data_IF_693535442669
#
_entry.id   IF_693535442669
#
_cell.length_a   1.000
_cell.length_b   1.000
_cell.length_c   1.000
_cell.angle_alpha   90.00
_cell.angle_beta   90.00
_cell.angle_gamma   90.00
#
_symmetry.space_group_name_H-M   'P 1'
#
loop_
_entity.id
_entity.type
_entity.pdbx_description
1 polymer ?
#
# COMPACT_ATOMS: atom_id res chain seq x y z
N UNK A 1 3.50 14.53 -16.95
CA UNK A 1 4.71 14.13 -16.25
C UNK A 1 4.57 13.98 -14.75
N UNK A 2 4.10 12.90 -14.27
CA UNK A 2 4.06 12.75 -13.25
C UNK A 2 5.79 12.83 -12.21
N UNK A 3 5.37 13.98 -11.71
CA UNK A 3 6.85 13.87 -10.76
C UNK A 3 6.58 12.96 -9.49
N UNK A 4 6.81 11.72 -9.65
CA UNK A 4 6.33 10.53 -8.50
C UNK A 4 7.59 11.12 -7.60
N UNK A 5 7.80 11.48 -6.29
CA UNK A 5 9.43 11.68 -5.39
C UNK A 5 8.89 10.68 -4.33
N UNK A 6 10.09 10.08 -4.82
CA UNK A 6 10.41 8.93 -3.55
C UNK A 6 10.30 9.11 -2.04
N UNK A 7 9.61 9.37 -1.24
CA UNK A 7 9.81 9.89 -0.19
C UNK A 7 10.95 9.14 0.96
N UNK A 8 11.39 9.62 1.57
CA UNK A 8 12.57 8.73 2.89
C UNK A 8 11.41 8.54 3.82
N UNK A 9 11.11 7.77 4.63
CA UNK A 9 10.92 7.77 6.16
C UNK A 9 10.80 9.10 7.04
N UNK A 10 11.70 9.44 7.08
CA UNK A 10 11.76 10.68 7.60
C UNK A 10 11.32 12.18 7.17
N UNK A 11 10.42 12.12 5.92
CA UNK A 11 10.23 13.18 5.45
C UNK A 11 8.48 12.81 5.67
N UNK A 12 8.34 12.45 6.39
CA UNK A 12 6.35 11.52 6.80
C UNK A 12 6.11 12.06 7.91
N UNK A 13 6.91 12.47 8.47
CA UNK A 13 6.39 13.00 9.80
C UNK A 13 5.73 12.24 11.20
N UNK A 14 6.02 11.03 10.53
CA UNK A 14 4.97 9.76 11.13
C UNK A 14 5.64 9.58 12.61
N UNK A 15 5.11 9.29 13.25
CA UNK A 15 5.74 8.69 14.81
C UNK A 15 5.36 7.15 14.99
N UNK A 16 6.62 6.45 14.68
CA UNK A 16 6.81 5.25 14.93
C UNK A 16 5.91 4.52 16.12
N UNK A 17 6.60 4.83 17.19
CA UNK A 17 6.18 4.36 18.32
C UNK A 17 4.85 4.30 19.01
N UNK A 18 4.08 5.21 18.37
CA UNK A 18 2.57 5.17 18.39
C UNK A 18 1.97 4.81 17.26
N UNK A 19 2.37 3.45 16.46
CA UNK A 19 1.52 3.17 15.36
C UNK A 19 1.10 1.97 15.72
N UNK A 20 0.18 1.74 14.56
CA UNK A 20 -0.84 0.46 14.36
C UNK A 20 -1.46 -0.22 13.43
N UNK A 21 -0.43 -1.39 12.99
CA UNK A 21 -1.22 -1.94 11.55
C UNK A 21 -2.40 -2.23 12.04
N UNK A 22 -3.24 -2.21 10.91
CA UNK A 22 -4.47 -2.23 10.86
C UNK A 22 -5.34 -3.30 9.75
N UNK A 23 -4.26 -3.28 8.45
CA UNK A 23 -4.20 -3.71 7.24
C UNK A 23 -3.28 -4.31 6.26
N UNK A 24 -3.29 -5.76 5.85
CA UNK A 24 -2.31 -6.34 4.56
C UNK A 24 -3.28 -6.48 3.18
N UNK A 25 -2.58 -5.45 2.30
CA UNK A 25 -3.12 -5.29 1.14
C UNK A 25 -2.45 -6.81 -0.01
N UNK A 26 -2.50 -7.29 -0.50
CA UNK A 26 -1.96 -8.00 -1.62
C UNK A 26 -2.32 -7.55 -2.97
N UNK A 27 -1.21 -6.70 -3.62
CA UNK A 27 -1.75 -6.48 -5.40
C UNK A 27 -1.20 -7.83 -6.28
N UNK A 28 -2.44 -8.27 -6.74
CA UNK A 28 -1.73 -9.51 -7.67
C UNK A 28 -1.69 -8.92 -9.40
N UNK A 29 -0.36 -9.92 -9.86
CA UNK A 29 0.14 -9.62 -11.01
C UNK A 29 -0.76 -10.14 -12.23
N UNK A 30 -1.53 -8.95 -12.73
CA UNK A 30 -2.13 -9.03 -13.91
C UNK A 30 -1.18 -8.37 -14.91
N UNK A 31 -0.95 -8.18 -16.13
CA UNK A 31 0.61 -7.50 -16.87
C UNK A 31 -0.37 -6.35 -17.47
N UNK A 32 0.71 -5.34 -17.34
CA UNK A 32 -0.15 -3.64 -17.89
C UNK A 32 -1.48 -3.82 -18.06
N UNK A 33 -2.76 -4.40 -17.19
CA UNK A 33 -3.91 -4.31 -17.33
C UNK A 33 -4.15 -3.20 -16.63
N UNK A 34 -5.57 -2.31 -16.39
CA UNK A 34 -5.80 -1.37 -15.55
C UNK A 34 -6.94 -1.84 -14.54
N UNK A 35 -6.97 -2.92 -14.35
CA UNK A 35 -7.65 -3.71 -12.99
C UNK A 35 -6.47 -4.53 -12.87
N UNK A 36 -6.43 -4.63 -11.20
CA UNK A 36 -5.37 -5.81 -10.41
C UNK A 36 -6.01 -6.81 -9.41
N UNK A 37 -6.17 -8.24 -9.20
CA UNK A 37 -6.99 -8.45 -8.15
C UNK A 37 -6.47 -7.98 -6.62
N UNK A 38 -6.74 -7.53 -6.45
CA UNK A 38 -6.70 -6.88 -4.78
C UNK A 38 -7.34 -8.22 -3.87
N UNK A 39 -6.47 -8.15 -2.72
CA UNK A 39 -6.85 -9.57 -1.38
C UNK A 39 -6.41 -8.10 -0.47
N UNK A 40 -7.35 -7.91 0.39
CA UNK A 40 -7.08 -7.54 1.35
C UNK A 40 -7.46 -8.45 3.19
N UNK A 41 -6.39 -7.96 3.57
CA UNK A 41 -6.65 -9.15 5.24
C UNK A 41 -6.95 -7.95 6.04
N UNK A 42 -7.91 -7.74 6.93
CA UNK A 42 -8.37 -6.52 7.74
C UNK A 42 -8.51 -7.10 8.94
N UNK A 43 -8.51 -7.45 10.53
CA UNK A 43 -9.29 -8.05 11.33
C UNK A 43 -9.65 -9.31 11.16
N UNK A 44 -9.20 -10.20 11.18
CA UNK A 44 -9.04 -11.74 10.36
C UNK A 44 -10.22 -11.73 9.50
N UNK A 45 -10.66 -10.60 8.31
CA UNK A 45 -11.48 -10.91 7.64
C UNK A 45 -10.46 -11.06 6.36
N UNK A 46 -10.92 -11.84 5.26
CA UNK A 46 -10.10 -12.01 3.97
C UNK A 46 -11.02 -11.44 3.05
N UNK A 47 -11.07 -10.23 2.34
CA UNK A 47 -12.07 -9.88 1.19
C UNK A 47 -11.26 -9.79 -0.49
N UNK A 48 -11.71 -10.43 -0.99
CA UNK A 48 -10.77 -9.88 -2.38
C UNK A 48 -11.93 -9.97 -3.75
N UNK A 49 -11.31 -8.94 -4.64
CA UNK A 49 -12.01 -7.97 -5.83
C UNK A 49 -11.08 -7.94 -6.80
N UNK A 50 -11.51 -7.72 -8.21
CA UNK A 50 -11.02 -7.01 -9.51
C UNK A 50 -11.01 -5.35 -9.23
N UNK A 51 -10.16 -5.13 -8.48
CA UNK A 51 -9.91 -3.63 -8.50
C UNK A 51 -8.87 -2.47 -9.42
N UNK A 52 -8.92 -1.23 -8.92
CA UNK A 52 -7.99 -0.36 -9.74
C UNK A 52 -6.53 -0.66 -9.68
N UNK A 53 -5.97 -0.75 -10.88
CA UNK A 53 -4.06 -0.77 -10.61
C UNK A 53 -3.52 0.60 -10.17
N UNK A 54 -4.35 1.40 -9.93
CA UNK A 54 -3.78 2.34 -9.64
C UNK A 54 -3.14 3.03 -8.09
N UNK A 55 -3.45 1.77 -7.45
CA UNK A 55 -2.79 2.05 -5.83
C UNK A 55 -2.04 1.04 -6.01
N UNK A 56 -1.94 0.21 -6.68
CA UNK A 56 -0.64 -1.28 -7.04
C UNK A 56 0.27 -0.11 -6.65
N UNK A 57 1.31 -0.17 -6.26
CA UNK A 57 3.09 0.36 -6.11
C UNK A 57 3.67 -0.02 -7.37
N UNK A 58 3.33 -1.24 -8.22
CA UNK A 58 4.21 -1.65 -9.15
C UNK A 58 2.59 -2.42 -10.24
N UNK A 59 2.45 -2.14 -11.44
CA UNK A 59 1.29 -2.66 -12.34
C UNK A 59 2.43 -3.85 -12.54
N UNK A 60 3.24 -3.59 -12.82
CA UNK A 60 3.97 -4.91 -13.71
C UNK A 60 4.31 -5.95 -12.60
N UNK A 61 4.01 -5.81 -11.37
CA UNK A 61 4.77 -7.01 -10.04
C UNK A 61 3.70 -7.31 -8.93
N UNK A 62 3.88 -8.32 -8.41
CA UNK A 62 3.18 -8.13 -7.17
C UNK A 62 3.81 -7.78 -6.15
N UNK A 63 2.73 -7.00 -5.39
CA UNK A 63 3.33 -6.13 -4.64
C UNK A 63 2.20 -6.72 -3.02
N UNK A 64 3.06 -6.48 -1.78
CA UNK A 64 2.24 -6.52 -0.57
C UNK A 64 2.72 -5.16 0.11
N UNK A 65 1.20 -4.31 0.70
CA UNK A 65 1.77 -3.11 1.01
C UNK A 65 0.90 -4.02 2.97
N UNK A 66 1.24 -3.02 3.85
CA UNK A 66 1.06 -3.20 5.15
C UNK A 66 0.41 -1.57 5.52
N UNK A 67 -0.72 -1.41 5.95
CA UNK A 67 -1.17 -0.53 5.99
C UNK A 67 -1.13 -0.21 7.46
N UNK A 68 -0.37 1.18 8.00
CA UNK A 68 -0.46 1.49 9.41
C UNK A 68 -1.06 2.49 9.85
N UNK A 69 -1.87 2.83 10.82
CA UNK A 69 -2.32 3.77 11.23
C UNK A 69 -1.21 4.80 12.35
N UNK A 70 -1.53 5.56 12.60
CA UNK A 70 -0.98 6.98 13.73
C UNK A 70 -2.11 6.40 14.69
N UNK A 71 -1.76 6.60 15.76
CA UNK A 71 -2.51 6.31 17.47
C UNK A 71 -2.82 7.76 17.46
N UNK A 72 -3.78 8.84 17.76
CA UNK A 72 -4.30 9.84 18.07
C UNK A 72 -4.31 10.65 16.73
N UNK A 73 -3.71 10.67 15.78
CA UNK A 73 -4.21 10.93 14.57
C UNK A 73 -5.15 9.93 13.02
N UNK A 74 -5.40 10.56 12.80
CA UNK A 74 -6.29 9.79 11.31
C UNK A 74 -5.03 9.67 9.95
N UNK A 75 -3.88 10.17 10.06
CA UNK A 75 -2.80 9.85 9.39
C UNK A 75 -2.62 8.39 9.53
N UNK A 76 -2.70 8.10 8.26
CA UNK A 76 -2.24 6.41 7.56
C UNK A 76 -1.15 6.73 5.83
N UNK A 77 -0.13 5.24 6.54
CA UNK A 77 0.95 5.22 5.85
C UNK A 77 0.63 3.55 5.43
N UNK A 78 1.23 3.34 3.98
CA UNK A 78 1.47 2.30 3.63
C UNK A 78 2.93 1.73 3.19
N UNK A 79 3.13 1.02 4.17
CA UNK A 79 4.80 0.11 3.91
C UNK A 79 4.45 -1.35 2.54
N UNK A 80 4.75 -0.66 1.20
CA UNK A 80 5.04 -1.68 0.46
C UNK A 80 6.21 -2.31 0.23
N UNK A 81 6.16 -4.02 -0.16
CA UNK A 81 7.05 -4.59 -0.34
C UNK A 81 6.79 -5.45 -1.73
N UNK A 82 7.67 -4.72 -2.50
CA UNK A 82 8.06 -4.95 -4.03
C UNK A 82 9.15 -6.05 -4.61
N UNK A 83 8.96 -7.11 -5.21
CA UNK A 83 9.88 -7.91 -5.63
C UNK A 83 10.67 -7.73 -7.22
N UNK A 84 11.49 -7.68 -7.11
CA UNK A 84 12.09 -6.98 -8.46
C UNK A 84 13.61 -7.75 -8.92
N UNK A 85 13.77 -8.49 -10.12
CA UNK A 85 14.87 -9.45 -10.36
C UNK A 85 15.91 -9.78 -9.36
N UNK A 86 15.07 -10.15 -8.61
CA UNK A 86 15.77 -11.13 -7.26
C UNK A 86 16.09 -10.44 -6.10
N UNK A 87 16.11 -8.99 -6.30
CA UNK A 87 16.06 -7.85 -5.27
C UNK A 87 14.69 -7.24 -4.39
N UNK A 88 14.64 -7.27 -3.35
CA UNK A 88 13.27 -6.87 -2.40
C UNK A 88 13.45 -5.13 -2.43
N UNK A 89 12.49 -4.17 -2.85
CA UNK A 89 12.06 -3.35 -2.79
C UNK A 89 11.11 -3.16 -1.23
N UNK A 90 11.50 -2.33 -0.40
CA UNK A 90 10.52 -1.60 0.29
C UNK A 90 10.25 0.09 0.41
N UNK A 91 9.34 0.43 -0.23
CA UNK A 91 8.96 1.52 0.01
C UNK A 91 7.62 1.96 0.84
N UNK A 92 7.88 3.80 1.42
CA UNK A 92 6.80 4.13 2.14
C UNK A 92 6.65 4.71 1.78
N UNK A 93 4.94 5.14 1.58
CA UNK A 93 3.86 5.85 1.07
C UNK A 93 3.27 6.36 2.18
N UNK A 94 2.94 7.33 2.18
CA UNK A 94 1.27 7.92 2.70
C UNK A 94 0.33 8.31 1.79
N UNK A 95 -1.01 7.63 2.27
CA UNK A 95 -2.25 7.26 1.97
C UNK A 95 -3.42 8.42 2.21
N UNK A 96 -3.99 8.46 0.85
CA UNK A 96 -4.73 9.25 0.70
C UNK A 96 -6.57 8.73 1.60
N UNK A 97 -6.89 9.61 1.83
CA UNK A 97 -8.68 9.30 2.00
C UNK A 97 -9.27 8.15 1.26
N UNK A 98 -8.60 8.60 -0.16
CA UNK A 98 -9.77 8.51 -1.37
C UNK A 98 -9.22 7.00 -1.66
N UNK A 99 -7.81 6.05 -1.27
CA UNK A 99 -7.14 4.53 -1.53
C UNK A 99 -7.85 4.48 0.07
N UNK A 100 -7.96 4.52 0.94
CA UNK A 100 -8.76 4.61 2.22
C UNK A 100 -9.79 3.85 1.97
N UNK A 101 -11.20 5.06 1.80
CA UNK A 101 -12.14 4.57 1.44
C UNK A 101 -12.64 3.51 0.18
N UNK A 102 -11.60 3.45 -0.46
CA UNK A 102 -12.04 2.31 -1.66
C UNK A 102 -11.50 0.66 -1.29
N UNK A 103 -10.30 0.72 -0.52
CA UNK A 103 -9.68 -0.74 -0.08
C UNK A 103 -10.56 -0.99 1.22
N UNK A 104 -11.16 -0.44 2.20
CA UNK A 104 -11.69 -0.39 3.42
C UNK A 104 -13.09 -0.43 3.96
#
# INVERSE_FOLDING_TARGET
MSKVKELKFDDIEFEIDSSQQFATVLFDRDGDQEETLITVIKGGKINQFNGDNKYNPSKRRRASCVYVKEEGTDSTIKICTVQHKGSTLVEVHTVSNDEINYLF
#
